data_IF_663604324181
#
_entry.id   IF_663604324181
#
_cell.length_a   1.000
_cell.length_b   1.000
_cell.length_c   1.000
_cell.angle_alpha   90.00
_cell.angle_beta   90.00
_cell.angle_gamma   90.00
#
_symmetry.space_group_name_H-M   'P 1'
#
loop_
_entity.id
_entity.type
_entity.pdbx_description
1 polymer ?
#
# COMPACT_ATOMS: atom_id res chain seq x y z
N UNK A 1 -16.74 -6.74 -15.08
CA UNK A 1 -15.16 -6.66 -15.99
C UNK A 1 -15.00 -4.85 -15.89
N UNK A 2 -13.98 -4.84 -14.96
CA UNK A 2 -13.11 -3.39 -14.48
C UNK A 2 -12.19 -3.30 -15.48
N UNK A 3 -11.92 -2.03 -16.19
CA UNK A 3 -11.30 -2.13 -17.01
C UNK A 3 -9.28 -2.18 -16.40
N UNK A 4 -8.48 -2.35 -16.96
CA UNK A 4 -6.88 -2.63 -16.14
C UNK A 4 -6.77 -1.08 -15.56
N UNK A 5 -5.98 -1.71 -14.42
CA UNK A 5 -5.42 0.25 -14.50
C UNK A 5 -4.65 0.44 -15.35
N UNK A 6 -4.42 1.74 -16.03
CA UNK A 6 -3.40 2.18 -16.80
C UNK A 6 -1.48 1.56 -16.15
N UNK A 7 -0.69 1.69 -16.89
CA UNK A 7 0.89 2.00 -16.01
C UNK A 7 1.30 2.65 -16.21
N UNK A 8 2.50 3.38 -15.57
CA UNK A 8 3.86 4.29 -15.91
C UNK A 8 4.91 3.64 -15.60
N UNK A 9 5.78 3.68 -16.40
CA UNK A 9 7.24 3.40 -16.94
C UNK A 9 7.89 4.25 -15.94
N UNK A 10 8.90 3.95 -14.96
CA UNK A 10 9.80 4.14 -14.05
C UNK A 10 11.07 4.41 -15.10
N UNK A 11 12.72 5.38 -15.05
CA UNK A 11 13.28 5.57 -15.37
C UNK A 11 14.20 3.60 -15.72
N UNK A 12 13.98 3.05 -14.49
CA UNK A 12 14.46 1.69 -14.42
C UNK A 12 14.05 1.00 -14.85
N UNK A 13 13.02 1.15 -15.71
CA UNK A 13 12.37 0.19 -16.34
C UNK A 13 11.18 -0.54 -15.68
N UNK A 14 10.75 -0.40 -14.84
CA UNK A 14 9.83 -1.28 -13.69
C UNK A 14 8.03 -0.21 -14.02
N UNK A 15 7.72 -0.78 -14.71
CA UNK A 15 6.41 -0.45 -14.95
C UNK A 15 5.62 -0.57 -13.42
N UNK A 16 4.33 0.06 -13.12
CA UNK A 16 3.46 0.62 -12.09
C UNK A 16 2.29 0.59 -12.29
N UNK A 17 1.17 0.35 -11.46
CA UNK A 17 0.15 0.96 -12.12
C UNK A 17 -0.04 2.84 -11.32
N UNK A 18 -0.74 3.21 -12.00
CA UNK A 18 -0.71 4.75 -11.98
C UNK A 18 -1.90 5.21 -11.04
N UNK A 19 -2.72 3.48 -10.31
CA UNK A 19 -3.20 4.11 -8.93
C UNK A 19 -2.52 3.51 -8.12
N UNK A 20 -2.15 3.99 -6.82
CA UNK A 20 -1.62 3.63 -5.82
C UNK A 20 -2.48 3.82 -4.66
N UNK A 21 -1.82 3.67 -2.89
CA UNK A 21 -2.35 3.86 -1.77
C UNK A 21 -1.50 4.39 -0.84
N UNK A 22 -2.05 5.22 -0.31
CA UNK A 22 -1.30 6.33 0.46
C UNK A 22 -2.13 5.99 2.04
N UNK A 23 -0.74 5.85 2.77
CA UNK A 23 -1.19 5.37 4.54
C UNK A 23 -1.03 6.20 5.66
N UNK A 24 -0.70 7.73 4.93
CA UNK A 24 -1.04 8.98 6.26
C UNK A 24 -2.28 8.68 7.09
N UNK A 25 -2.27 9.15 8.08
CA UNK A 25 -3.16 8.66 9.16
C UNK A 25 -3.32 7.20 9.75
N UNK A 26 -2.81 6.53 8.91
CA UNK A 26 -2.96 4.77 9.52
C UNK A 26 -1.84 4.59 11.03
N UNK A 27 -2.45 3.90 11.20
CA UNK A 27 -1.69 3.22 12.70
C UNK A 27 -1.83 4.01 13.96
N UNK A 28 -2.64 5.44 13.49
CA UNK A 28 -2.87 5.94 14.67
C UNK A 28 -3.66 5.56 15.45
N UNK A 29 -4.74 4.82 15.63
CA UNK A 29 -5.91 4.40 16.47
C UNK A 29 -5.97 2.66 16.75
N UNK A 30 -5.70 2.12 17.86
CA UNK A 30 -5.34 0.63 17.60
C UNK A 30 -6.58 -0.13 16.91
N UNK A 31 -7.89 0.22 17.44
CA UNK A 31 -9.01 -0.18 16.78
C UNK A 31 -9.24 -0.19 15.33
N UNK A 32 -8.78 1.13 14.73
CA UNK A 32 -8.85 1.20 13.61
C UNK A 32 -7.68 0.42 12.39
N UNK A 33 -6.74 -0.49 13.08
CA UNK A 33 -5.72 -1.10 12.70
C UNK A 33 -6.08 -2.22 11.85
N UNK A 34 -6.96 -3.02 12.00
CA UNK A 34 -7.67 -4.10 11.15
C UNK A 34 -8.03 -3.44 10.65
N UNK A 35 -9.26 -2.67 10.38
CA UNK A 35 -9.54 -2.34 8.89
C UNK A 35 -8.89 -1.28 8.09
N UNK A 36 -7.64 -0.66 8.50
CA UNK A 36 -7.06 -0.41 7.62
C UNK A 36 -5.69 -1.21 6.97
N UNK A 37 -5.91 -2.56 7.55
CA UNK A 37 -4.62 -4.06 7.02
C UNK A 37 -5.72 -4.32 5.99
N UNK A 38 -6.94 -4.67 6.19
CA UNK A 38 -8.03 -5.08 5.47
C UNK A 38 -8.38 -4.05 4.22
N UNK A 39 -7.73 -3.35 4.48
CA UNK A 39 -7.95 -1.84 3.15
C UNK A 39 -6.75 -1.63 2.52
N UNK A 40 -5.32 -1.79 2.84
CA UNK A 40 -4.67 -2.03 2.22
C UNK A 40 -4.65 -3.45 1.49
N UNK A 41 -5.32 -4.83 2.10
CA UNK A 41 -5.09 -5.61 1.42
C UNK A 41 -6.08 -6.10 0.24
N UNK A 42 -7.17 -5.42 0.34
CA UNK A 42 -8.28 -4.88 -0.43
C UNK A 42 -7.57 -4.04 -1.89
N UNK A 43 -7.15 -3.23 -1.86
CA UNK A 43 -6.44 -1.93 -2.93
C UNK A 43 -5.36 -3.28 -3.56
N UNK A 44 -4.47 -3.98 -2.70
CA UNK A 44 -3.56 -4.99 -3.93
C UNK A 44 -4.62 -5.94 -4.37
N UNK A 45 -5.43 -6.35 -3.98
CA UNK A 45 -6.91 -7.79 -4.59
C UNK A 45 -7.28 -6.66 -6.28
N UNK A 46 -7.29 -5.28 -6.08
CA UNK A 46 -7.90 -4.67 -7.08
C UNK A 46 -6.59 -4.03 -7.73
N UNK A 47 -5.55 -4.17 -7.61
CA UNK A 47 -4.42 -3.94 -8.63
C UNK A 47 -3.56 -2.62 -8.20
N UNK A 48 -3.98 -2.11 -6.80
CA UNK A 48 -3.37 -1.07 -6.70
C UNK A 48 -1.92 -1.22 -5.83
N UNK A 49 -1.10 -1.45 -6.64
CA UNK A 49 0.29 -2.22 -6.55
C UNK A 49 1.02 -1.71 -5.31
N UNK A 50 1.00 0.11 -5.64
CA UNK A 50 1.93 0.60 -5.73
C UNK A 50 1.57 1.29 -4.21
N UNK A 51 2.56 1.25 -2.85
CA UNK A 51 2.04 1.45 -1.57
C UNK A 51 2.60 2.52 -0.80
N UNK A 52 2.34 3.52 -0.73
CA UNK A 52 3.07 4.80 0.13
C UNK A 52 3.07 4.89 1.61
N UNK A 53 4.16 5.09 1.95
CA UNK A 53 4.33 5.23 3.58
C UNK A 53 5.01 6.32 3.95
N UNK A 54 5.36 6.57 5.32
CA UNK A 54 6.80 7.01 5.60
C UNK A 54 6.89 6.90 7.03
N UNK A 55 8.33 6.97 7.65
CA UNK A 55 8.49 7.44 9.18
C UNK A 55 7.77 8.35 9.75
N UNK A 56 7.30 9.51 8.85
CA UNK A 56 6.65 10.28 10.08
C UNK A 56 5.06 9.95 9.76
N UNK A 57 4.63 9.02 9.44
CA UNK A 57 3.30 8.46 9.69
C UNK A 57 3.00 7.68 10.87
N UNK A 58 2.63 8.49 11.81
CA UNK A 58 2.35 8.11 12.72
C UNK A 58 3.64 7.56 13.60
N UNK A 59 4.53 8.02 13.71
CA UNK A 59 5.68 7.17 14.35
C UNK A 59 6.10 6.13 13.83
N UNK A 60 6.32 5.69 12.51
CA UNK A 60 6.05 4.42 12.50
C UNK A 60 4.76 3.46 12.19
N UNK A 61 3.96 3.89 12.40
CA UNK A 61 2.11 3.58 12.98
C UNK A 61 2.07 2.83 11.58
N UNK A 62 1.95 4.07 10.63
CA UNK A 62 1.34 3.52 8.91
C UNK A 62 2.41 2.53 8.90
N UNK A 63 3.65 2.50 8.87
CA UNK A 63 4.81 1.42 8.16
C UNK A 63 4.42 0.47 8.75
N UNK A 64 4.44 -0.05 9.96
CA UNK A 64 3.56 -1.47 10.77
C UNK A 64 2.48 -1.69 10.45
N UNK A 65 1.54 -1.25 10.05
CA UNK A 65 0.37 -1.79 9.70
C UNK A 65 0.37 -2.03 7.96
N UNK A 66 1.14 -1.38 7.39
CA UNK A 66 1.68 -1.98 5.80
C UNK A 66 2.38 -3.65 6.03
N UNK A 67 3.52 -3.35 7.11
CA UNK A 67 4.34 -4.93 7.36
C UNK A 67 3.21 -6.01 7.73
N UNK A 68 1.98 -5.50 8.48
CA UNK A 68 1.14 -6.79 8.74
C UNK A 68 0.04 -7.02 7.74
N UNK A 69 -0.34 -6.11 6.45
CA UNK A 69 -0.68 -6.16 5.24
C UNK A 69 0.29 -7.18 4.04
N UNK A 70 1.35 -6.84 4.26
CA UNK A 70 2.36 -7.33 3.74
C UNK A 70 3.06 -8.85 3.85
N UNK A 71 2.81 -9.36 5.02
CA UNK A 71 3.07 -10.16 5.46
C UNK A 71 3.24 -11.49 5.27
N UNK A 72 2.45 -12.04 4.24
CA UNK A 72 2.82 -13.18 3.36
C UNK A 72 2.53 -13.00 1.77
N UNK A 73 2.54 -11.79 0.92
CA UNK A 73 2.26 -11.24 0.29
C UNK A 73 3.48 -10.29 0.17
N UNK A 74 4.37 -9.81 0.26
CA UNK A 74 5.11 -8.80 -0.26
C UNK A 74 5.52 -8.80 -1.43
N UNK A 75 5.92 -9.54 -2.40
CA UNK A 75 6.03 -9.51 -4.03
C UNK A 75 4.44 -8.71 -4.32
N UNK A 76 3.66 -8.85 -4.13
CA UNK A 76 2.18 -8.13 -4.72
C UNK A 76 1.97 -6.60 -4.22
N UNK A 77 3.48 -5.98 -3.89
CA UNK A 77 3.54 -4.47 -3.35
C UNK A 77 4.67 -3.80 -4.45
N UNK A 78 4.58 -3.04 -4.72
CA UNK A 78 5.50 -2.05 -4.88
C UNK A 78 5.63 -0.45 -3.38
N UNK A 79 6.27 -0.93 -2.64
CA UNK A 79 6.37 -0.26 -1.53
C UNK A 79 7.39 0.83 -1.56
N UNK A 80 6.95 1.83 -0.88
CA UNK A 80 7.99 3.35 -1.32
C UNK A 80 7.92 3.80 0.32
N UNK A 81 8.74 4.03 0.69
CA UNK A 81 8.66 5.15 2.43
C UNK A 81 9.60 6.20 2.27
#
# INVERSE_FOLDING_TARGET
MHDAIPTVTLPGGTEIPTLGFGTWMMGETKSEAKAEVDAIRLALDLGMTVIDTAEMYGDGGAERIVGEALKDRREDAFLVS
#
